data_IF_292805085270
#
_entry.id   IF_292805085270
#
_cell.length_a   1.000
_cell.length_b   1.000
_cell.length_c   1.000
_cell.angle_alpha   90.00
_cell.angle_beta   90.00
_cell.angle_gamma   90.00
#
_symmetry.space_group_name_H-M   'P 1'
#
loop_
_entity.id
_entity.type
_entity.pdbx_description
1 polymer ?
#
# COMPACT_ATOMS: atom_id res chain seq x y z
N UNK A 1 5.00 15.95 -10.26
CA UNK A 1 3.32 15.30 -9.90
C UNK A 1 3.72 13.60 -10.58
N UNK A 2 4.03 13.57 -11.92
CA UNK A 2 4.11 12.14 -12.40
C UNK A 2 5.03 11.00 -11.22
N UNK A 3 5.98 11.67 -11.30
CA UNK A 3 6.34 10.37 -10.00
C UNK A 3 6.24 10.38 -8.99
N UNK A 4 5.51 11.00 -8.13
CA UNK A 4 4.89 10.97 -6.89
C UNK A 4 3.42 9.89 -7.37
N UNK A 5 2.59 10.44 -8.41
CA UNK A 5 1.34 9.72 -8.97
C UNK A 5 2.01 7.78 -8.93
N UNK A 6 3.42 7.84 -9.75
CA UNK A 6 3.57 6.34 -10.10
C UNK A 6 3.85 5.73 -9.03
N UNK A 7 4.72 6.55 -7.87
CA UNK A 7 5.04 5.49 -6.37
C UNK A 7 3.44 5.47 -5.80
N UNK A 8 2.89 6.66 -5.94
CA UNK A 8 1.37 5.92 -5.21
C UNK A 8 0.39 4.82 -6.02
N UNK A 9 0.14 5.13 -7.14
CA UNK A 9 -0.21 3.88 -8.13
C UNK A 9 0.23 2.46 -7.57
N UNK A 10 1.90 2.56 -7.30
CA UNK A 10 2.07 1.27 -6.96
C UNK A 10 1.65 0.65 -5.47
N UNK A 11 2.09 1.82 -4.87
CA UNK A 11 1.86 1.79 -3.67
C UNK A 11 0.68 1.46 -3.02
N UNK A 12 -0.29 2.19 -3.03
CA UNK A 12 -2.28 2.55 -2.87
C UNK A 12 -2.33 1.52 -3.28
N UNK A 13 -2.16 1.32 -4.46
CA UNK A 13 -3.12 0.19 -5.14
C UNK A 13 -2.10 -1.54 -4.35
N UNK A 14 -1.37 -1.49 -4.56
CA UNK A 14 -0.60 -3.28 -4.19
C UNK A 14 -1.39 -2.96 -2.72
N UNK A 15 -1.01 -2.05 -1.71
CA UNK A 15 -1.81 -1.30 -0.46
C UNK A 15 -2.86 -2.44 -0.47
N UNK A 16 -4.35 -1.76 -0.87
CA UNK A 16 -5.66 -2.21 -1.57
C UNK A 16 -5.52 -3.54 -1.53
N UNK A 17 -4.94 -3.89 -2.52
CA UNK A 17 -5.18 -5.29 -3.38
C UNK A 17 -4.82 -5.97 -1.74
N UNK A 18 -3.81 -5.84 -0.97
CA UNK A 18 -3.48 -6.44 -0.14
C UNK A 18 -4.72 -6.96 0.89
N UNK A 19 -5.00 -5.52 1.17
CA UNK A 19 -6.43 -5.55 1.98
C UNK A 19 -7.65 -6.07 1.59
N UNK A 20 -8.01 -6.24 0.88
CA UNK A 20 -9.22 -6.41 -0.20
C UNK A 20 -9.06 -8.33 -0.34
N UNK A 21 -8.28 -9.22 -0.17
CA UNK A 21 -7.82 -10.16 -0.36
C UNK A 21 -7.55 -10.80 1.22
N UNK A 22 -7.37 -10.14 1.96
CA UNK A 22 -6.90 -10.79 3.24
C UNK A 22 -7.76 -11.66 3.70
N UNK A 23 -9.03 -11.27 3.69
CA UNK A 23 -9.94 -12.43 3.80
C UNK A 23 -10.05 -13.86 3.22
N UNK A 24 -10.13 -13.70 2.52
CA UNK A 24 -9.81 -14.66 1.21
C UNK A 24 -8.44 -15.41 1.18
N UNK A 25 -7.75 -14.80 1.84
CA UNK A 25 -5.83 -15.48 1.65
C UNK A 25 -5.68 -15.82 3.10
N UNK A 26 -6.95 -15.90 3.91
CA UNK A 26 -6.69 -16.28 5.31
C UNK A 26 -7.99 -17.87 5.51
N UNK A 27 -8.70 -17.72 4.44
CA UNK A 27 -9.70 -18.83 3.90
C UNK A 27 -9.13 -19.70 3.25
N UNK A 28 -7.93 -19.65 2.41
CA UNK A 28 -7.35 -20.35 1.19
C UNK A 28 -6.20 -21.01 2.39
N UNK A 29 -5.63 -20.23 3.15
CA UNK A 29 -4.87 -21.30 4.19
C UNK A 29 -5.46 -22.23 5.10
N UNK A 30 -6.55 -21.93 5.41
CA UNK A 30 -7.65 -23.00 6.44
C UNK A 30 -7.62 -22.37 7.42
N UNK A 31 -7.48 -21.08 7.62
CA UNK A 31 -7.86 -20.40 9.05
C UNK A 31 -9.44 -20.06 9.35
N UNK A 32 -9.73 -20.60 10.13
CA UNK A 32 -11.42 -20.91 11.00
C UNK A 32 -11.69 -18.90 10.46
N UNK A 33 -13.35 -18.83 10.22
CA UNK A 33 -13.45 -17.58 9.99
C UNK A 33 -13.29 -16.43 10.82
N UNK A 34 -13.57 -17.11 12.60
CA UNK A 34 -13.02 -16.34 13.48
C UNK A 34 -11.68 -15.45 13.50
N UNK A 35 -10.77 -15.94 13.11
CA UNK A 35 -9.86 -15.70 12.67
C UNK A 35 -9.15 -15.11 11.50
N UNK A 36 -9.88 -15.48 10.58
CA UNK A 36 -10.41 -14.41 9.60
C UNK A 36 -11.05 -13.02 9.76
N UNK A 37 -11.75 -13.18 10.17
CA UNK A 37 -12.20 -11.82 11.04
C UNK A 37 -11.32 -11.32 11.79
N UNK A 38 -10.46 -11.80 12.56
CA UNK A 38 -9.41 -11.25 13.45
C UNK A 38 -8.10 -10.47 12.44
N UNK A 39 -7.60 -10.79 11.35
CA UNK A 39 -7.02 -10.25 10.58
C UNK A 39 -7.39 -9.04 9.99
N UNK A 40 -8.63 -9.10 9.60
CA UNK A 40 -9.36 -7.74 9.25
C UNK A 40 -9.41 -6.81 10.26
N UNK A 41 -9.94 -7.00 11.40
CA UNK A 41 -9.96 -6.24 12.50
C UNK A 41 -8.21 -5.56 12.95
N UNK A 42 -7.23 -6.39 13.23
CA UNK A 42 -5.84 -6.18 12.77
C UNK A 42 -5.42 -5.04 11.43
N UNK A 43 -6.14 -5.39 10.59
CA UNK A 43 -5.59 -4.24 9.11
C UNK A 43 -5.96 -2.79 9.78
N UNK A 44 -7.20 -3.08 10.47
CA UNK A 44 -8.15 -1.49 10.33
C UNK A 44 -7.56 -1.28 11.78
N UNK A 45 -7.28 -1.32 12.64
CA UNK A 45 -7.01 -1.21 13.75
C UNK A 45 -4.85 -0.09 13.50
N UNK A 46 -4.31 -1.03 12.91
CA UNK A 46 -3.03 -0.88 12.14
C UNK A 46 -3.18 0.65 11.15
N UNK A 47 -4.12 0.37 10.67
CA UNK A 47 -4.46 1.71 9.27
C UNK A 47 -4.71 2.99 10.27
N UNK A 48 -5.62 2.71 11.06
CA UNK A 48 -5.57 3.84 11.71
C UNK A 48 -4.43 4.28 12.19
N UNK A 49 -3.94 3.63 13.13
CA UNK A 49 -2.40 3.76 14.09
C UNK A 49 -1.21 4.49 12.35
N UNK A 50 -1.02 3.86 11.57
CA UNK A 50 -0.28 4.49 10.46
C UNK A 50 -0.62 5.66 10.42
N UNK A 51 -2.23 6.22 10.11
CA UNK A 51 -2.31 7.26 10.12
C UNK A 51 -1.87 8.53 11.03
N UNK A 52 -1.67 8.11 12.32
CA UNK A 52 -1.42 9.26 13.04
C UNK A 52 0.45 8.94 13.22
N UNK A 53 0.73 7.52 13.24
CA UNK A 53 2.28 7.51 13.06
C UNK A 53 2.87 8.17 12.19
N UNK A 54 2.51 8.76 11.14
CA UNK A 54 3.01 8.98 9.88
C UNK A 54 2.94 10.12 9.39
N UNK A 55 1.67 10.97 10.12
CA UNK A 55 1.50 12.38 10.27
C UNK A 55 2.05 12.83 11.18
N UNK A 56 2.27 12.59 12.56
CA UNK A 56 3.15 13.08 13.83
C UNK A 56 4.65 12.86 13.41
N UNK A 57 5.14 11.67 12.81
CA UNK A 57 6.45 11.32 12.71
C UNK A 57 7.17 12.31 11.60
N UNK A 58 6.65 12.64 10.35
CA UNK A 58 7.02 13.33 9.34
C UNK A 58 7.16 14.56 9.60
N UNK A 59 6.14 15.35 10.33
CA UNK A 59 6.17 16.13 11.00
C UNK A 59 7.22 16.94 11.74
N UNK A 60 7.40 15.75 12.71
CA UNK A 60 8.83 15.75 13.50
C UNK A 60 10.14 15.71 13.08
N UNK A 61 9.94 14.88 12.30
CA UNK A 61 11.27 14.66 11.23
C UNK A 61 11.34 16.04 10.53
N UNK A 62 10.99 16.72 9.67
CA UNK A 62 11.04 17.73 8.79
C UNK A 62 11.24 19.19 9.66
N UNK A 63 10.53 19.25 10.70
CA UNK A 63 10.82 20.06 11.33
C UNK A 63 12.55 20.35 12.47
N UNK A 64 12.48 18.90 12.92
CA UNK A 64 13.78 18.96 13.86
C UNK A 64 15.26 18.88 13.28
N UNK A 65 14.82 17.91 11.78
CA UNK A 65 16.09 16.92 10.99
C UNK A 65 15.78 17.42 9.30
N UNK A 66 15.30 18.42 8.94
CA UNK A 66 14.83 18.73 8.05
C UNK A 66 15.12 17.58 6.82
N UNK A 67 14.37 16.33 7.14
CA UNK A 67 14.05 15.33 6.39
C UNK A 67 13.14 15.17 5.70
N UNK A 68 13.45 15.08 4.28
CA UNK A 68 12.49 14.94 3.13
C UNK A 68 10.86 13.68 3.45
N UNK A 69 9.60 14.35 3.62
CA UNK A 69 9.05 13.91 3.40
C UNK A 69 8.98 12.70 1.74
N UNK A 70 9.08 12.64 1.18
CA UNK A 70 8.85 11.56 0.11
C UNK A 70 10.16 10.03 0.75
N UNK A 71 11.27 10.30 2.02
CA UNK A 71 12.26 9.53 2.38
C UNK A 71 11.17 8.51 3.11
N UNK A 72 10.21 9.46 4.12
CA UNK A 72 9.15 8.23 4.80
C UNK A 72 8.09 7.72 4.16
N UNK A 73 7.82 8.23 2.92
CA UNK A 73 6.98 7.55 1.75
C UNK A 73 7.84 6.22 1.71
N UNK A 74 9.05 5.93 1.00
CA UNK A 74 9.81 4.89 0.92
C UNK A 74 9.92 3.90 1.93
N UNK A 75 10.93 4.37 3.12
CA UNK A 75 10.32 3.28 4.24
C UNK A 75 9.57 2.71 4.32
N UNK A 76 7.87 3.08 4.02
CA UNK A 76 6.73 3.12 4.22
C UNK A 76 6.43 1.28 3.45
N UNK A 77 6.83 2.17 2.30
CA UNK A 77 6.55 0.78 0.93
C UNK A 77 8.01 0.11 1.02
N UNK A 78 8.72 0.07 1.50
CA UNK A 78 9.59 -1.10 2.19
C UNK A 78 9.67 -1.84 3.13
N UNK A 79 8.89 -1.38 3.98
CA UNK A 79 8.32 -1.82 5.23
C UNK A 79 6.72 -2.95 4.40
N UNK A 80 5.78 -2.47 3.19
CA UNK A 80 4.81 -2.73 2.59
C UNK A 80 5.77 -4.04 1.63
N UNK A 81 6.36 -3.85 1.08
CA UNK A 81 7.24 -4.94 0.85
C UNK A 81 7.34 -6.40 1.58
N UNK A 82 7.68 -6.39 2.88
CA UNK A 82 8.24 -6.89 3.63
C UNK A 82 6.67 -7.97 4.16
N UNK A 83 5.71 -7.35 4.61
CA UNK A 83 4.56 -7.80 4.40
C UNK A 83 3.91 -8.80 3.42
N UNK A 84 4.15 -8.04 2.59
CA UNK A 84 3.86 -9.02 0.83
C UNK A 84 4.35 -10.06 0.61
N UNK A 85 5.70 -9.82 1.17
CA UNK A 85 6.87 -11.45 1.73
C UNK A 85 6.32 -12.14 1.79
N UNK A 86 5.60 -11.76 3.73
CA UNK A 86 5.27 -12.67 4.59
C UNK A 86 3.81 -13.36 4.18
N UNK A 87 3.05 -12.62 3.12
CA UNK A 87 1.75 -13.53 2.72
C UNK A 87 2.03 -14.32 1.58
N UNK A 88 3.49 -14.12 0.70
CA UNK A 88 3.74 -14.68 -0.39
C UNK A 88 4.26 -16.52 -0.21
N UNK A 89 5.02 -16.44 1.06
CA UNK A 89 6.16 -17.37 1.79
C UNK A 89 5.04 -17.71 3.16
N UNK A 90 3.92 -18.16 3.54
CA UNK A 90 3.06 -18.07 4.82
C UNK A 90 3.78 -19.27 5.75
N UNK A 91 3.99 -18.63 6.90
CA UNK A 91 4.56 -19.46 7.99
C UNK A 91 3.62 -19.83 9.22
N UNK A 92 3.33 -20.68 9.63
CA UNK A 92 2.67 -20.59 10.58
C UNK A 92 2.67 -19.19 11.80
N UNK A 93 1.39 -18.69 12.00
CA UNK A 93 1.58 -16.81 12.63
C UNK A 93 1.96 -16.43 11.59
N UNK A 94 2.48 -16.30 10.78
CA UNK A 94 3.01 -14.82 9.65
C UNK A 94 1.91 -14.17 9.53
N UNK A 95 0.67 -14.57 8.98
CA UNK A 95 -0.48 -13.49 8.99
C UNK A 95 -0.89 -12.54 9.86
N UNK A 96 -0.58 -12.81 10.76
CA UNK A 96 -1.06 -11.88 11.92
C UNK A 96 0.03 -10.68 11.80
N UNK A 97 1.17 -10.84 11.55
CA UNK A 97 1.92 -9.80 11.56
C UNK A 97 2.17 -9.42 10.30
N UNK A 98 1.40 -9.84 8.72
CA UNK A 98 1.42 -9.62 7.57
C UNK A 98 0.55 -8.88 8.04
N UNK A 99 -0.89 -8.95 8.74
CA UNK A 99 -1.68 -8.06 8.51
C UNK A 99 -1.51 -6.32 9.35
N UNK A 100 -0.59 -6.82 10.30
CA UNK A 100 0.03 -5.75 11.25
C UNK A 100 0.81 -5.18 10.09
N UNK A 101 1.76 -5.60 9.45
CA UNK A 101 2.21 -4.16 8.55
C UNK A 101 1.68 -4.09 7.38
N UNK A 102 0.66 -4.78 6.66
CA UNK A 102 0.07 -4.12 5.62
C UNK A 102 -0.48 -3.15 6.03
N UNK A 103 -1.51 -3.12 7.06
CA UNK A 103 -2.74 -2.39 8.01
C UNK A 103 -1.90 -0.93 8.09
N UNK A 104 -0.67 -1.43 8.71
CA UNK A 104 0.31 0.00 9.03
C UNK A 104 0.54 0.49 7.99
N UNK A 105 0.97 0.27 7.02
CA UNK A 105 2.10 0.65 5.97
C UNK A 105 0.86 1.59 4.55
N UNK A 106 -0.06 0.72 4.66
CA UNK A 106 -1.59 1.41 4.16
C UNK A 106 -2.11 2.67 4.60
N UNK A 107 -2.25 2.57 5.76
CA UNK A 107 -2.35 4.17 6.46
C UNK A 107 -1.74 4.69 6.69
N UNK A 108 -0.44 4.62 6.67
CA UNK A 108 0.59 5.79 6.63
C UNK A 108 1.23 6.44 5.13
N UNK A 109 0.66 5.76 4.51
CA UNK A 109 0.41 6.53 2.70
C UNK A 109 -0.19 7.51 2.83
N UNK A 110 -1.22 7.65 2.73
CA UNK A 110 -2.23 8.68 3.05
C UNK A 110 -2.01 9.97 3.77
N UNK A 111 -1.69 10.25 4.25
CA UNK A 111 -1.30 11.27 5.42
C UNK A 111 0.12 12.04 4.80
N UNK A 112 1.04 11.29 4.21
CA UNK A 112 2.28 11.32 3.54
C UNK A 112 2.32 12.03 1.90
N UNK A 113 1.02 11.54 1.48
CA UNK A 113 0.76 12.16 -0.14
C UNK A 113 0.71 12.96 0.17
N UNK A 114 -0.67 13.17 1.01
CA UNK A 114 -1.53 14.61 1.60
C UNK A 114 -0.08 16.05 1.74
N UNK A 115 0.11 15.32 2.71
CA UNK A 115 1.67 16.55 2.78
C UNK A 115 2.32 16.78 1.88
N UNK A 116 2.90 15.73 0.90
CA UNK A 116 3.92 15.83 -0.09
C UNK A 116 3.15 17.10 -1.09
N UNK A 117 1.67 17.23 -2.09
CA UNK A 117 1.46 17.55 -2.81
C UNK A 117 1.20 18.89 -2.19
N UNK A 118 0.73 18.64 -0.77
CA UNK A 118 0.93 21.11 -0.37
C UNK A 118 1.92 21.45 -0.47
N UNK A 119 3.16 20.69 0.93
CA UNK A 119 4.49 21.12 0.57
C UNK A 119 4.84 21.49 -0.71
N UNK A 120 4.88 20.39 -1.90
CA UNK A 120 5.95 20.84 -3.17
C UNK A 120 4.46 21.24 -4.22
N UNK A 121 3.74 21.73 -4.10
CA UNK A 121 2.71 22.24 -5.39
C UNK A 121 2.23 23.36 -4.42
N UNK A 122 1.72 23.54 -3.34
CA UNK A 122 1.23 24.98 -2.09
C UNK A 122 -0.22 24.96 -2.81
N UNK A 123 -1.01 25.61 -2.11
CA UNK A 123 -2.15 24.80 -1.34
C UNK A 123 -3.24 25.77 -3.00
N UNK A 124 -2.70 26.69 -3.61
CA UNK A 124 -3.56 27.40 -4.90
C UNK A 124 -4.31 26.47 -5.67
N UNK A 125 -3.49 25.39 -5.97
CA UNK A 125 -3.92 24.01 -6.80
C UNK A 125 -4.07 22.68 -6.28
N UNK A 126 -3.94 22.80 -4.72
CA UNK A 126 -4.14 21.48 -3.88
C UNK A 126 -5.35 20.31 -4.34
N UNK A 127 -6.35 20.69 -4.09
CA UNK A 127 -7.69 19.97 -4.80
C UNK A 127 -7.70 19.28 -5.94
N UNK A 128 -7.39 20.30 -7.34
CA UNK A 128 -7.39 19.63 -8.77
C UNK A 128 -5.80 18.72 -8.13
N UNK A 129 -4.41 18.90 -7.82
CA UNK A 129 -3.66 17.64 -7.60
C UNK A 129 -3.94 16.93 -7.01
N UNK A 130 -4.78 17.29 -5.77
CA UNK A 130 -4.93 15.51 -5.33
C UNK A 130 -6.12 15.02 -5.28
N UNK A 131 -7.09 15.47 -5.64
CA UNK A 131 -8.09 14.55 -6.70
C UNK A 131 -7.40 13.72 -7.61
N UNK A 132 -6.51 14.37 -8.54
CA UNK A 132 -5.71 13.85 -9.76
C UNK A 132 -4.51 12.66 -9.50
N UNK A 133 -3.98 12.69 -8.37
CA UNK A 133 -2.87 12.11 -7.38
C UNK A 133 -3.95 10.86 -6.84
N UNK A 134 -5.47 11.12 -6.45
CA UNK A 134 -6.35 9.76 -5.67
C UNK A 134 -6.52 8.45 -6.96
N UNK A 135 -6.46 9.32 -8.46
CA UNK A 135 -6.33 8.41 -9.29
C UNK A 135 -5.88 7.44 -9.44
N UNK A 136 -4.44 7.26 -9.10
CA UNK A 136 -3.72 6.38 -8.65
C UNK A 136 -4.35 5.10 -8.14
N UNK A 137 -5.03 5.49 -6.89
CA UNK A 137 -5.54 4.29 -6.30
C UNK A 137 -6.58 3.03 -6.49
N UNK A 138 -7.19 3.60 -6.79
CA UNK A 138 -8.30 2.84 -7.63
C UNK A 138 -7.98 2.65 -9.14
N UNK A 139 -7.27 3.19 -10.11
CA UNK A 139 -6.28 2.44 -11.08
C UNK A 139 -5.56 1.28 -10.89
N UNK A 140 -4.37 1.55 -9.96
CA UNK A 140 -3.94 0.73 -9.26
C UNK A 140 -4.77 -0.65 -8.80
N UNK A 141 -5.42 -0.60 -7.77
CA UNK A 141 -6.32 -1.75 -7.32
C UNK A 141 -7.08 -2.14 -8.52
N UNK A 142 -7.57 -1.52 -9.33
CA UNK A 142 -8.40 -2.34 -10.70
C UNK A 142 -7.19 -3.34 -10.99
N UNK A 143 -6.56 -2.64 -11.68
CA UNK A 143 -5.18 -3.41 -12.48
C UNK A 143 -4.52 -4.36 -11.64
N UNK A 144 -4.17 -4.62 -10.31
CA UNK A 144 -3.35 -4.84 -9.12
C UNK A 144 -4.38 -6.33 -8.82
N UNK A 145 -5.49 -6.03 -8.07
CA UNK A 145 -6.56 -7.17 -7.66
C UNK A 145 -7.43 -7.89 -8.44
N UNK A 146 -8.19 -7.04 -9.63
CA UNK A 146 -8.48 -7.61 -10.76
C UNK A 146 -8.27 -8.11 -12.03
N UNK A 147 -7.07 -7.48 -12.39
CA UNK A 147 -6.47 -8.49 -13.74
C UNK A 147 -5.28 -9.11 -13.30
N UNK A 148 -4.95 -8.41 -12.15
CA UNK A 148 -3.69 -9.30 -11.88
C UNK A 148 -3.74 -10.48 -10.91
N UNK A 149 -4.01 -10.11 -9.51
CA UNK A 149 -4.33 -11.11 -8.10
C UNK A 149 -5.37 -11.84 -9.03
N UNK A 150 -6.93 -11.42 -9.30
CA UNK A 150 -7.65 -12.34 -9.69
C UNK A 150 -7.94 -13.19 -10.67
N UNK A 151 -6.99 -13.46 -11.97
CA UNK A 151 -6.72 -14.05 -12.79
C UNK A 151 -5.94 -15.17 -12.86
N UNK A 152 -4.62 -14.49 -12.23
CA UNK A 152 -3.62 -15.59 -11.25
C UNK A 152 -4.69 -16.48 -10.33
N UNK A 153 -5.19 -16.03 -9.70
CA UNK A 153 -5.87 -16.64 -8.52
C UNK A 153 -7.00 -17.96 -9.45
N UNK A 154 -7.75 -17.24 -10.45
CA UNK A 154 -8.30 -18.27 -10.71
C UNK A 154 -7.52 -18.93 -11.21
N UNK A 155 -6.34 -18.91 -12.19
CA UNK A 155 -5.56 -20.00 -13.06
C UNK A 155 -5.11 -20.88 -12.23
N UNK A 156 -5.01 -20.45 -10.58
CA UNK A 156 -4.54 -21.64 -10.05
C UNK A 156 -5.77 -22.45 -9.08
N UNK A 157 -6.90 -21.72 -9.08
CA UNK A 157 -8.03 -22.34 -8.76
C UNK A 157 -8.21 -23.47 -9.76
N UNK A 158 -8.41 -23.32 -11.04
CA UNK A 158 -8.87 -24.04 -12.08
C UNK A 158 -7.64 -25.10 -12.32
N UNK A 159 -6.45 -25.29 -12.01
CA UNK A 159 -5.28 -26.08 -12.17
C UNK A 159 -5.50 -27.12 -10.56
N UNK A 160 -6.08 -26.48 -9.59
CA UNK A 160 -6.83 -27.38 -8.10
C UNK A 160 -7.61 -28.11 -8.53
N UNK A 161 -8.31 -27.42 -9.50
CA UNK A 161 -9.97 -28.13 -10.05
C UNK A 161 -9.45 -29.91 -11.05
N UNK A 162 -9.22 -29.21 -11.75
CA UNK A 162 -8.73 -30.12 -12.96
C UNK A 162 -7.77 -31.53 -12.61
N UNK A 163 -6.80 -31.52 -11.10
CA UNK A 163 -6.34 -32.02 -10.14
C UNK A 163 -7.33 -33.17 -9.70
N UNK A 164 -8.29 -32.85 -9.50
CA UNK A 164 -9.47 -33.24 -8.47
C UNK A 164 -10.51 -34.02 -9.26
N UNK A 165 -10.38 -33.98 -10.92
CA UNK A 165 -11.08 -34.12 -11.84
C UNK A 165 -12.32 -33.95 -12.19
N UNK A 166 -13.02 -32.63 -11.72
CA UNK A 166 -13.83 -31.69 -11.85
C UNK A 166 -13.55 -30.91 -12.73
N UNK A 167 -14.76 -30.31 -13.66
CA UNK A 167 -14.65 -29.17 -14.66
C UNK A 167 -15.16 -27.89 -13.64
N UNK A 168 -15.71 -26.93 -14.62
CA UNK A 168 -15.73 -25.29 -13.80
C UNK A 168 -17.31 -24.99 -13.85
N UNK A 169 -17.89 -26.20 -14.59
CA UNK A 169 -19.71 -26.28 -14.28
C UNK A 169 -19.81 -27.01 -13.58
N UNK A 170 -19.01 -27.77 -12.70
CA UNK A 170 -19.62 -28.95 -11.54
C UNK A 170 -19.37 -27.86 -10.12
N UNK A 171 -18.92 -26.82 -10.02
CA UNK A 171 -18.79 -26.13 -8.86
C UNK A 171 -19.25 -24.78 -8.91
N UNK A 172 -19.91 -24.38 -7.93
CA UNK A 172 -20.38 -22.99 -8.02
C UNK A 172 -19.96 -21.66 -7.82
N UNK A 173 -18.80 -21.92 -7.05
CA UNK A 173 -17.61 -21.10 -6.74
C UNK A 173 -16.03 -21.59 -6.78
N UNK A 174 -15.52 -21.05 -7.39
CA UNK A 174 -14.36 -21.13 -7.37
C UNK A 174 -13.67 -20.36 -6.05
N UNK A 175 -12.41 -21.80 -5.54
CA UNK A 175 -12.14 -22.01 -4.41
C UNK A 175 -10.55 -22.86 -4.55
N UNK A 176 -9.28 -21.81 -4.21
CA UNK A 176 -8.18 -22.03 -3.91
C UNK A 176 -7.65 -22.58 -2.95
N UNK A 177 -7.18 -23.94 -2.48
CA UNK A 177 -6.83 -24.12 -0.68
C UNK A 177 -5.19 -24.32 -1.30
N UNK A 178 -4.36 -24.00 -0.31
CA UNK A 178 -3.33 -23.88 -0.59
C UNK A 178 -2.69 -22.24 -0.55
N UNK A 179 -1.01 -22.53 -0.07
CA UNK A 179 -0.23 -21.07 0.32
C UNK A 179 -0.01 -20.64 -1.49
N UNK A 180 0.18 -21.95 -2.51
CA UNK A 180 0.24 -21.03 -3.54
C UNK A 180 -0.83 -20.93 -4.48
N UNK A 181 -2.04 -20.44 -3.85
CA UNK A 181 -3.22 -19.60 -4.50
C UNK A 181 -2.77 -18.26 -4.65
N UNK A 182 -1.85 -17.93 -3.67
CA UNK A 182 -1.60 -15.86 -3.62
C UNK A 182 0.01 -16.08 -3.62
N UNK A 183 0.67 -16.94 -3.57
CA UNK A 183 1.82 -16.65 -3.85
C UNK A 183 2.41 -15.83 -4.94
N UNK A 184 2.25 -15.95 -6.34
CA UNK A 184 2.63 -15.61 -7.62
C UNK A 184 2.31 -14.04 -7.29
N UNK A 185 1.17 -13.74 -7.32
CA UNK A 185 0.13 -12.34 -6.75
C UNK A 185 0.91 -11.83 -6.11
N UNK A 186 1.52 -12.21 -5.10
CA UNK A 186 2.44 -11.08 -3.56
C UNK A 186 3.68 -11.11 -3.89
N UNK A 187 4.34 -12.14 -4.77
CA UNK A 187 5.53 -11.56 -5.26
C UNK A 187 5.36 -10.33 -6.42
N UNK A 188 4.82 -10.67 -7.03
CA UNK A 188 4.76 -9.35 -7.87
C UNK A 188 4.25 -8.23 -7.90
N UNK A 189 3.59 -8.05 -6.47
CA UNK A 189 3.13 -7.33 -5.96
C UNK A 189 4.39 -6.69 -5.26
N UNK A 190 5.13 -7.22 -4.24
CA UNK A 190 6.48 -6.90 -3.45
C UNK A 190 7.41 -6.32 -4.96
N UNK A 191 7.57 -6.65 -6.20
CA UNK A 191 8.43 -6.25 -6.75
C UNK A 191 8.01 -4.47 -7.48
N UNK A 192 6.33 -4.57 -8.00
CA UNK A 192 5.92 -3.74 -8.06
C UNK A 192 5.83 -2.43 -6.69
N UNK A 193 5.82 -2.88 -5.69
CA UNK A 193 5.84 -1.70 -4.71
C UNK A 193 7.58 -1.65 -3.93
N UNK A 194 8.18 -2.24 -4.81
CA UNK A 194 9.52 -1.98 -4.37
C UNK A 194 9.87 -1.09 -5.21
N UNK A 195 9.63 -1.18 -6.76
CA UNK A 195 9.93 -0.07 -7.78
C UNK A 195 8.91 0.90 -7.75
N UNK A 196 7.78 0.92 -6.61
CA UNK A 196 7.01 2.18 -6.33
C UNK A 196 8.64 2.83 -5.56
N UNK A 197 8.89 1.98 -4.50
CA UNK A 197 9.76 2.79 -3.19
C UNK A 197 10.90 3.41 -4.09
N UNK A 198 11.89 2.59 -4.83
CA UNK A 198 12.57 3.07 -5.71
C UNK A 198 12.21 4.83 -6.73
N UNK A 199 10.95 4.67 -7.18
CA UNK A 199 10.61 6.00 -7.66
C UNK A 199 10.40 6.96 -6.57
N UNK A 200 9.91 6.57 -5.40
CA UNK A 200 9.94 7.82 -4.42
C UNK A 200 11.35 7.98 -3.87
N UNK A 201 11.91 7.25 -4.20
CA UNK A 201 13.39 7.57 -3.42
C UNK A 201 13.90 9.11 -4.69
N UNK A 202 13.74 8.45 -5.96
CA UNK A 202 13.73 9.91 -7.49
C UNK A 202 13.45 10.62 -6.61
N UNK A 203 12.57 10.93 -5.77
CA UNK A 203 11.45 12.10 -5.28
C UNK A 203 12.44 13.13 -4.42
N UNK A 204 13.08 11.88 -3.34
CA UNK A 204 13.83 12.09 -2.54
C UNK A 204 15.28 12.78 -2.56
N UNK A 205 15.68 11.95 -3.56
CA UNK A 205 17.08 13.33 -4.41
C UNK A 205 16.11 14.77 -5.00
N UNK A 206 15.43 14.49 -6.00
CA UNK A 206 14.82 16.25 -6.57
C UNK A 206 14.42 16.92 -5.41
N UNK A 207 13.73 16.38 -4.67
CA UNK A 207 13.49 17.64 -3.18
C UNK A 207 14.13 17.90 -1.89
N UNK A 208 15.60 17.27 -2.12
CA UNK A 208 15.94 17.23 -1.12
C UNK A 208 16.48 19.30 -0.63
N UNK A 209 17.19 19.48 -1.47
CA UNK A 209 16.97 21.04 -1.70
C UNK A 209 16.14 22.18 -1.08
N UNK A 210 14.94 21.74 -1.18
CA UNK A 210 13.51 22.10 -0.81
C UNK A 210 13.06 22.06 0.39
N UNK A 211 13.75 20.95 1.26
CA UNK A 211 13.39 20.31 1.82
C UNK A 211 14.54 21.17 3.24
N UNK A 212 15.85 21.21 2.85
CA UNK A 212 16.48 21.67 3.45
C UNK A 212 16.13 23.12 3.62
N UNK A 213 15.39 24.38 2.83
CA UNK A 213 15.39 25.62 3.02
C UNK A 213 14.26 25.48 3.78
N UNK A 214 13.64 26.74 4.96
CA UNK A 214 12.53 27.32 5.61
C UNK A 214 10.99 26.72 4.73
N UNK A 215 10.82 25.63 4.62
CA UNK A 215 9.50 25.89 3.88
C UNK A 215 8.29 26.08 4.30
N UNK A 216 8.34 26.46 5.87
CA UNK A 216 7.57 27.14 6.46
C UNK A 216 7.59 28.91 6.73
N UNK A 217 8.55 29.05 5.93
CA UNK A 217 9.23 30.77 6.35
C UNK A 217 7.66 31.27 5.12
N UNK A 218 7.56 30.77 3.90
CA UNK A 218 6.02 31.53 3.16
C UNK A 218 4.86 31.65 3.89
N UNK A 219 4.93 30.17 4.88
CA UNK A 219 3.58 30.17 5.36
C UNK A 219 3.10 31.53 6.22
N UNK A 220 4.76 31.68 7.04
CA UNK A 220 4.57 32.82 8.40
C UNK A 220 4.74 34.14 7.43
N UNK A 221 5.57 34.25 6.21
CA UNK A 221 5.05 35.58 5.64
C UNK A 221 3.63 35.79 5.15
N UNK A 222 2.84 34.91 5.02
CA UNK A 222 1.26 34.58 4.87
C UNK A 222 0.65 34.93 5.40
N UNK A 223 0.77 34.58 6.97
CA UNK A 223 0.14 34.68 8.08
C UNK A 223 0.50 36.41 9.00
N UNK A 224 1.11 36.55 8.28
CA UNK A 224 2.15 38.43 9.15
C UNK A 224 1.30 38.91 8.20
N UNK A 225 1.23 38.90 6.94
CA UNK A 225 0.32 39.89 5.64
C UNK A 225 -1.45 39.54 5.44
N UNK A 226 -1.98 38.91 6.42
CA UNK A 226 -3.37 38.92 6.47
C UNK A 226 -3.78 39.75 8.01
#
# INVERSE_FOLDING_TARGET
MWVLFLATFCGLGASLTAVDNLGQIGESLGYPNKTVTSFVSLVSIWNFFGRVFSGFVSETLIVKYKVPRPLMMTLVLLLACIGYVLVAFPMPGSLYVASIIIGFSFGAQLPLIFAIISELFGLKYYSTLFNCGQLASPLGSYIFNVKLTGFLYDREAMKDLAKKGLTRSSVKALTCIGSHCYRLPFIILTFVTFFGALTSLILVVRTRNYYRSDIYKKFRENAESL
#
